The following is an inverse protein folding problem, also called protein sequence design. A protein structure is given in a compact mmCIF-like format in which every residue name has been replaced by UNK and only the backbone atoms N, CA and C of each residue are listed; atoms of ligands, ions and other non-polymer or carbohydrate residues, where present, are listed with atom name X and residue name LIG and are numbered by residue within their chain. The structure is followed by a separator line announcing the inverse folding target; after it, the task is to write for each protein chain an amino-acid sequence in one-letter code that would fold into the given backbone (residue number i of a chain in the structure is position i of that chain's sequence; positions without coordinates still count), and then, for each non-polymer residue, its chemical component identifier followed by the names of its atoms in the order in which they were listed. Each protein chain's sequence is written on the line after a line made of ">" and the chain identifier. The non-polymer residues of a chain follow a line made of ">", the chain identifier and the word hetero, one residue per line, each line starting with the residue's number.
data_IF_452495818668
#
_entry.id   IF_452495818668
#
_cell.length_a   1.000
_cell.length_b   1.000
_cell.length_c   1.000
_cell.angle_alpha   90.00
_cell.angle_beta   90.00
_cell.angle_gamma   90.00
#
_symmetry.space_group_name_H-M   'P 1'
#
loop_
_entity.id
_entity.type
_entity.pdbx_description
1 polymer ?
#
# COMPACT_ATOMS: atom_id res chain seq x y z
N UNK A 1 7.56 29.04 11.59
CA UNK A 1 7.76 28.09 10.72
C UNK A 1 8.57 26.94 11.71
N UNK A 2 7.63 26.11 12.02
CA UNK A 2 7.62 24.75 12.58
C UNK A 2 8.41 23.77 11.67
N UNK A 3 9.97 23.44 11.73
CA UNK A 3 10.84 22.75 10.88
C UNK A 3 10.02 21.20 10.82
N UNK A 4 9.28 20.75 10.06
CA UNK A 4 8.72 19.72 9.55
C UNK A 4 10.34 18.80 9.98
N UNK A 5 9.79 18.07 11.10
CA UNK A 5 11.06 17.27 11.73
C UNK A 5 10.56 15.86 11.11
N UNK A 6 12.17 15.46 10.22
CA UNK A 6 12.31 13.90 9.37
C UNK A 6 11.94 13.05 10.00
N UNK A 7 10.77 12.46 9.85
CA UNK A 7 10.12 10.70 10.63
C UNK A 7 10.80 10.00 10.00
N UNK A 8 11.04 8.92 10.63
CA UNK A 8 11.23 7.80 10.05
C UNK A 8 10.24 6.74 10.15
N UNK A 9 9.70 6.05 9.54
CA UNK A 9 8.37 5.39 9.69
C UNK A 9 9.50 3.45 9.58
N UNK A 10 9.09 2.86 10.13
CA UNK A 10 9.09 1.15 10.44
C UNK A 10 8.74 0.65 9.50
N UNK A 11 9.66 0.11 9.53
CA UNK A 11 9.79 -1.01 7.41
C UNK A 11 9.82 -2.26 8.45
N UNK A 12 9.33 -3.02 8.04
CA UNK A 12 9.34 -4.54 7.99
C UNK A 12 9.28 -5.11 6.87
N UNK A 13 9.87 -4.78 5.74
CA UNK A 13 10.50 -5.56 4.53
C UNK A 13 11.52 -6.49 5.17
N UNK A 14 11.31 -7.34 4.51
CA UNK A 14 12.59 -8.60 4.71
C UNK A 14 13.81 -8.32 3.81
N UNK A 15 12.83 -8.95 2.09
CA UNK A 15 13.17 -9.26 0.80
C UNK A 15 12.29 -9.04 0.50
N UNK A 16 12.81 -9.25 -1.08
CA UNK A 16 12.27 -9.81 -2.17
C UNK A 16 12.14 -11.31 -2.43
N UNK A 17 11.24 -11.75 -3.16
CA UNK A 17 11.03 -12.95 -3.54
C UNK A 17 10.00 -13.29 -4.79
N UNK A 18 11.18 -14.06 -5.68
CA UNK A 18 10.51 -14.40 -7.15
C UNK A 18 9.11 -15.27 -6.88
N UNK A 19 8.52 -14.84 -7.24
CA UNK A 19 7.24 -14.95 -7.86
C UNK A 19 6.76 -16.47 -8.42
N UNK A 20 7.82 -17.35 -8.80
CA UNK A 20 7.65 -18.22 -9.43
C UNK A 20 9.03 -19.16 -8.81
N UNK A 21 10.09 -18.87 -8.73
CA UNK A 21 10.82 -19.64 -8.19
C UNK A 21 11.28 -19.71 -6.27
N UNK A 22 11.30 -18.65 -5.61
CA UNK A 22 11.06 -18.04 -4.27
C UNK A 22 12.19 -18.24 -3.99
N UNK A 23 13.30 -17.43 -5.01
CA UNK A 23 14.90 -17.10 -5.25
C UNK A 23 14.68 -15.77 -4.61
N UNK A 24 15.21 -15.27 -3.17
CA UNK A 24 14.89 -14.30 -2.56
C UNK A 24 16.25 -13.00 -3.13
N UNK A 25 15.70 -11.80 -2.86
CA UNK A 25 16.61 -10.52 -3.73
C UNK A 25 16.30 -9.26 -2.50
N UNK A 26 17.73 -9.15 -2.66
CA UNK A 26 17.94 -7.89 -1.07
C UNK A 26 16.64 -6.66 -1.63
N UNK A 27 16.12 -6.65 -0.23
CA UNK A 27 15.04 -5.28 -0.57
C UNK A 27 15.99 -3.77 -0.37
N UNK A 28 15.30 -2.66 -0.65
CA UNK A 28 16.00 -1.44 -0.69
C UNK A 28 16.72 -1.00 -1.64
N UNK A 29 16.94 -1.55 -2.59
CA UNK A 29 17.34 -1.11 -3.91
C UNK A 29 16.53 -1.44 -5.24
N UNK A 30 16.65 -0.72 -6.30
CA UNK A 30 15.75 -0.82 -6.88
C UNK A 30 16.21 -2.16 -7.63
N UNK A 31 15.01 -2.94 -8.32
CA UNK A 31 14.77 -4.75 -8.77
C UNK A 31 14.34 -4.23 -10.05
N UNK A 32 14.42 -5.07 -10.96
CA UNK A 32 13.31 -5.44 -12.13
C UNK A 32 12.52 -6.75 -11.91
N UNK A 33 12.83 -7.42 -12.92
CA UNK A 33 12.25 -9.07 -12.60
C UNK A 33 13.33 -9.67 -12.05
N UNK A 34 12.81 -11.00 -11.59
CA UNK A 34 13.89 -12.20 -11.10
C UNK A 34 14.34 -12.73 -12.40
N UNK A 35 15.66 -13.22 -11.62
CA UNK A 35 16.60 -14.28 -12.83
C UNK A 35 15.83 -14.99 -13.96
N UNK A 36 14.49 -15.18 -13.41
CA UNK A 36 12.98 -15.98 -13.91
C UNK A 36 12.51 -15.72 -15.11
N UNK A 37 12.92 -13.39 -14.89
CA UNK A 37 11.91 -13.26 -15.88
C UNK A 37 10.43 -13.22 -14.89
N UNK A 38 10.17 -13.10 -14.23
CA UNK A 38 8.59 -12.82 -12.71
C UNK A 38 8.85 -11.88 -12.15
N UNK A 39 7.40 -11.22 -11.77
CA UNK A 39 7.66 -10.18 -10.69
C UNK A 39 8.54 -10.57 -9.24
N UNK A 40 8.80 -9.49 -8.75
CA UNK A 40 8.84 -10.23 -7.30
C UNK A 40 8.43 -9.61 -6.20
N UNK A 41 7.77 -10.45 -5.30
CA UNK A 41 6.75 -10.52 -4.11
C UNK A 41 7.38 -9.63 -3.03
N UNK A 42 6.84 -8.86 -2.46
CA UNK A 42 7.73 -8.47 -1.00
C UNK A 42 7.18 -8.94 0.60
N UNK A 43 8.34 -9.55 1.04
CA UNK A 43 7.77 -10.01 2.40
C UNK A 43 8.30 -9.76 3.19
N UNK A 44 7.41 -9.38 4.12
CA UNK A 44 7.59 -8.88 5.52
C UNK A 44 7.35 -9.80 6.89
N UNK A 45 7.95 -9.18 7.71
CA UNK A 45 8.25 -9.79 9.23
C UNK A 45 6.68 -9.13 9.86
N UNK A 46 5.46 -10.21 9.30
CA UNK A 46 4.27 -10.16 9.93
C UNK A 46 4.19 -10.22 11.68
N UNK A 47 5.07 -11.08 12.19
CA UNK A 47 4.81 -11.40 13.69
C UNK A 47 5.25 -9.85 14.01
N UNK A 48 6.46 -9.31 13.61
CA UNK A 48 7.16 -8.34 14.13
C UNK A 48 6.16 -6.71 14.09
N UNK A 49 5.60 -6.90 12.88
CA UNK A 49 4.56 -5.55 11.89
C UNK A 49 3.21 -6.09 13.55
N UNK A 50 2.61 -7.35 13.89
CA UNK A 50 1.20 -6.81 14.07
C UNK A 50 1.81 -7.04 16.07
N UNK A 51 3.25 -6.96 16.23
CA UNK A 51 3.40 -6.45 18.16
C UNK A 51 3.54 -5.10 17.84
N UNK A 52 3.57 -3.83 16.54
CA UNK A 52 4.50 -3.07 16.55
C UNK A 52 3.22 -1.89 16.32
N UNK A 53 2.15 -2.80 15.90
CA UNK A 53 0.82 -1.61 15.39
C UNK A 53 -0.42 -2.59 15.46
N UNK A 54 -1.43 -1.37 16.56
CA UNK A 54 -2.43 -2.13 16.25
C UNK A 54 -3.72 -1.79 15.43
N UNK A 55 -4.78 -2.66 15.30
CA UNK A 55 -6.35 -1.64 14.60
C UNK A 55 -6.68 -0.63 14.71
N UNK A 56 -6.81 -0.35 16.08
CA UNK A 56 -6.89 1.00 16.33
C UNK A 56 -6.41 2.00 16.65
N UNK A 57 -5.06 2.22 16.28
CA UNK A 57 -4.12 3.22 16.14
C UNK A 57 -3.90 3.38 14.69
N UNK A 58 -4.53 2.28 13.90
CA UNK A 58 -4.73 2.51 12.69
C UNK A 58 -5.86 3.48 12.26
N UNK A 59 -6.96 2.79 12.29
CA UNK A 59 -7.85 3.38 12.90
C UNK A 59 -8.20 5.10 13.28
N UNK A 60 -7.45 5.02 14.15
CA UNK A 60 -7.35 6.59 14.68
C UNK A 60 -6.57 7.69 14.04
N UNK A 61 -5.77 7.14 12.48
CA UNK A 61 -5.30 7.47 11.88
C UNK A 61 -6.18 8.58 10.68
N UNK A 62 -5.74 9.56 10.59
CA UNK A 62 -6.78 10.23 9.45
C UNK A 62 -6.53 9.35 7.90
N UNK A 63 -7.94 9.17 7.30
CA UNK A 63 -7.83 8.36 6.24
C UNK A 63 -6.98 8.80 4.89
N UNK A 64 -6.87 7.37 3.90
CA UNK A 64 -5.91 8.03 2.96
C UNK A 64 -5.36 6.28 2.73
N UNK A 65 -4.10 6.20 1.53
CA UNK A 65 -3.64 5.48 1.34
C UNK A 65 -2.24 5.40 2.43
N UNK A 66 -1.85 6.38 2.80
CA UNK A 66 -0.78 6.63 4.00
C UNK A 66 -1.27 6.21 5.12
N UNK A 67 -2.51 5.97 5.37
CA UNK A 67 -2.50 5.39 7.02
C UNK A 67 -1.89 4.05 7.20
N UNK A 68 -1.62 3.71 6.11
CA UNK A 68 -1.25 1.57 6.31
C UNK A 68 0.17 1.77 6.08
N UNK A 69 1.12 3.04 6.51
CA UNK A 69 2.74 3.07 6.27
C UNK A 69 3.46 2.01 6.45
N UNK A 70 3.20 1.26 7.88
CA UNK A 70 3.94 -0.17 8.40
C UNK A 70 3.99 -0.90 7.19
N UNK A 71 2.64 -1.05 6.07
CA UNK A 71 2.33 -2.09 5.06
C UNK A 71 3.35 -1.37 4.23
N UNK A 72 4.31 -0.15 3.82
CA UNK A 72 4.61 0.30 2.85
C UNK A 72 5.87 -0.07 2.78
N UNK A 73 7.12 -0.15 2.12
CA UNK A 73 8.51 0.18 2.05
C UNK A 73 9.05 1.55 2.38
N UNK A 74 8.26 2.57 2.01
CA UNK A 74 8.85 3.98 2.26
C UNK A 74 9.35 4.24 3.82
N UNK A 75 10.78 4.49 3.78
CA UNK A 75 10.86 4.92 5.14
C UNK A 75 11.02 6.23 6.01
N UNK A 76 11.15 7.16 4.57
CA UNK A 76 10.94 8.57 4.85
C UNK A 76 9.67 8.99 4.91
N UNK A 77 9.28 10.37 5.73
CA UNK A 77 8.55 10.94 5.73
C UNK A 77 8.52 11.88 4.62
N UNK A 78 9.44 12.18 4.11
CA UNK A 78 9.48 13.08 3.00
C UNK A 78 9.39 12.87 1.75
N UNK A 79 9.50 11.63 1.52
CA UNK A 79 9.39 11.10 0.61
C UNK A 79 7.91 10.10 0.19
N UNK A 80 7.16 10.51 1.43
CA UNK A 80 5.68 10.57 0.79
C UNK A 80 5.24 11.17 -0.04
N UNK A 81 4.08 10.70 -0.85
CA UNK A 81 3.75 11.83 -2.14
C UNK A 81 2.22 11.65 -2.06
N UNK A 82 1.55 12.20 -1.84
CA UNK A 82 -0.45 12.28 -1.77
C UNK A 82 -0.78 13.08 -2.56
N UNK A 83 -1.71 12.93 -3.41
CA UNK A 83 -2.22 13.98 -4.69
C UNK A 83 -3.76 13.40 -3.81
N UNK A 84 -4.23 13.07 -2.87
CA UNK A 84 -5.76 13.18 -2.38
C UNK A 84 -5.99 11.91 -2.59
N UNK A 85 -5.50 10.60 -2.04
CA UNK A 85 -5.41 9.45 -2.11
C UNK A 85 -6.63 9.22 -0.86
N UNK A 86 -7.95 9.50 -1.37
CA UNK A 86 -9.17 9.09 0.12
C UNK A 86 -9.14 8.05 0.37
N UNK A 87 -9.97 7.93 1.40
CA UNK A 87 -10.51 6.24 1.77
C UNK A 87 -11.70 6.00 1.14
N UNK A 88 -11.87 5.73 -0.04
CA UNK A 88 -12.64 5.52 -1.08
C UNK A 88 -14.09 4.68 -0.02
N UNK A 89 -15.34 5.13 -0.22
CA UNK A 89 -16.12 4.64 -0.26
C UNK A 89 -16.72 3.00 -0.16
N UNK A 90 -17.39 1.81 0.39
CA UNK A 90 -17.89 1.16 -0.02
C UNK A 90 -19.49 0.89 -0.10
N UNK A 91 -19.90 0.47 -1.32
CA UNK A 91 -21.20 1.05 -1.72
C UNK A 91 -22.01 -0.33 -1.63
N UNK A 92 -22.84 -1.04 -0.93
CA UNK A 92 -23.76 -2.23 -1.15
C UNK A 92 -24.55 -1.87 -2.84
N UNK A 93 -24.71 -3.46 -2.97
CA UNK A 93 -25.57 -3.66 -4.45
C UNK A 93 -26.47 -3.93 -4.02
N UNK A 94 -27.61 -3.64 -3.44
CA UNK A 94 -28.87 -4.76 -3.19
C UNK A 94 -29.22 -4.97 -4.36
N UNK A 95 -29.51 -4.45 -5.43
CA UNK A 95 -30.56 -4.96 -6.94
C UNK A 95 -29.61 -6.32 -7.40
N UNK A 96 -28.44 -6.39 -7.75
CA UNK A 96 -26.69 -7.18 -7.82
C UNK A 96 -27.28 -8.17 -7.35
N UNK A 97 -27.20 -7.97 -6.03
CA UNK A 97 -27.37 -9.03 -4.50
C UNK A 97 -28.50 -9.58 -5.07
N UNK A 98 -29.73 -8.93 -5.02
CA UNK A 98 -31.17 -9.94 -5.44
C UNK A 98 -31.02 -11.08 -6.64
N UNK A 99 -30.63 -10.12 -7.91
CA UNK A 99 -30.18 -11.07 -8.96
C UNK A 99 -29.35 -12.52 -8.83
N UNK A 100 -28.43 -12.04 -7.98
CA UNK A 100 -27.46 -13.04 -7.80
C UNK A 100 -28.02 -14.42 -6.69
N UNK A 101 -28.58 -14.16 -5.99
CA UNK A 101 -29.32 -14.64 -4.93
C UNK A 101 -28.62 -14.66 -3.59
N UNK A 102 -27.86 -13.54 -3.50
CA UNK A 102 -26.60 -13.31 -2.23
C UNK A 102 -26.99 -12.54 -1.43
N UNK A 103 -26.70 -12.48 0.15
CA UNK A 103 -27.24 -11.72 1.03
C UNK A 103 -26.83 -10.31 0.24
N UNK A 104 -27.59 -8.80 0.46
CA UNK A 104 -27.32 -7.59 0.46
C UNK A 104 -26.23 -7.06 0.69
N UNK A 105 -26.01 -7.54 1.80
CA UNK A 105 -24.86 -7.05 3.19
C UNK A 105 -23.62 -7.48 2.71
N UNK A 106 -23.57 -8.28 1.72
CA UNK A 106 -22.47 -9.29 1.15
C UNK A 106 -21.49 -8.66 -0.07
N UNK A 107 -22.49 -7.95 -0.44
CA UNK A 107 -22.37 -7.36 -2.20
C UNK A 107 -22.21 -6.54 -2.28
N UNK A 108 -20.48 -5.72 -1.86
CA UNK A 108 -19.90 -4.72 -1.38
C UNK A 108 -19.56 -4.18 -2.80
N UNK A 109 -19.10 -2.93 -3.24
CA UNK A 109 -18.06 -2.11 -4.16
C UNK A 109 -17.72 -1.41 -3.37
N UNK A 110 -16.30 -1.57 -3.43
CA UNK A 110 -15.57 -0.61 -3.11
C UNK A 110 -15.34 0.64 -4.58
N UNK A 111 -15.68 1.67 -4.11
CA UNK A 111 -15.33 2.98 -5.52
C UNK A 111 -14.45 3.58 -5.93
N UNK A 112 -13.23 2.93 -6.56
CA UNK A 112 -12.06 3.09 -6.75
C UNK A 112 -11.39 4.13 -7.64
N UNK A 113 -12.99 4.45 -8.49
CA UNK A 113 -13.11 5.45 -9.06
C UNK A 113 -13.15 7.12 -8.80
N UNK A 114 -13.13 7.21 -7.50
CA UNK A 114 -13.21 8.48 -6.60
C UNK A 114 -11.74 8.53 -6.08
N UNK A 115 -11.05 7.91 -6.83
CA UNK A 115 -9.68 8.58 -6.55
C UNK A 115 -8.67 9.65 -7.83
N UNK A 116 -7.88 10.08 -7.55
CA UNK A 116 -7.16 11.47 -8.27
C UNK A 116 -7.34 11.07 -9.58
N UNK A 117 -7.03 10.03 -9.77
CA UNK A 117 -6.59 9.62 -11.44
C UNK A 117 -7.78 8.46 -12.09
N UNK A 118 -9.23 8.90 -11.05
CA UNK A 118 -10.17 8.24 -11.61
C UNK A 118 -10.09 6.81 -11.51
N UNK A 119 -9.00 6.11 -10.77
CA UNK A 119 -8.93 4.43 -11.17
C UNK A 119 -8.13 4.35 -9.70
N UNK A 120 -7.93 2.91 -9.17
CA UNK A 120 -7.06 2.28 -8.22
C UNK A 120 -5.76 2.56 -8.45
N UNK A 121 -5.16 2.86 -9.99
CA UNK A 121 -3.65 2.98 -10.01
C UNK A 121 -3.37 4.00 -9.41
N UNK A 122 -3.66 4.91 -8.80
CA UNK A 122 -3.36 5.81 -7.98
C UNK A 122 -2.96 5.75 -6.92
N UNK A 123 -3.25 4.54 -5.99
CA UNK A 123 -2.61 4.22 -4.83
C UNK A 123 -1.22 3.76 -5.15
N UNK A 124 -1.05 2.81 -6.35
CA UNK A 124 0.05 2.34 -6.68
C UNK A 124 1.15 3.20 -7.08
N UNK A 125 0.45 3.82 -7.98
CA UNK A 125 1.66 4.96 -8.66
C UNK A 125 2.80 6.14 -7.59
N UNK A 126 1.76 6.28 -6.91
CA UNK A 126 1.71 7.18 -5.21
C UNK A 126 3.23 6.47 -4.40
N UNK A 127 2.92 5.23 -4.83
CA UNK A 127 3.78 4.29 -3.86
C UNK A 127 5.04 4.17 -4.59
N UNK A 128 5.26 4.16 -6.34
CA UNK A 128 6.01 3.79 -7.21
C UNK A 128 6.70 4.82 -7.03
N UNK A 129 6.37 6.59 -6.90
CA UNK A 129 7.19 7.78 -6.82
C UNK A 129 7.83 8.20 -5.93
N UNK A 130 6.98 7.57 -4.51
CA UNK A 130 7.60 7.59 -3.25
C UNK A 130 8.61 6.82 -3.45
N UNK A 131 8.53 5.36 -3.62
CA UNK A 131 10.12 4.59 -3.88
C UNK A 131 11.21 5.29 -4.88
N UNK A 132 10.86 5.35 -5.56
CA UNK A 132 11.48 6.30 -6.51
C UNK A 132 12.58 7.61 -5.91
N UNK A 133 11.71 8.10 -5.18
CA UNK A 133 12.64 9.40 -4.19
C UNK A 133 13.19 9.10 -3.31
N UNK A 134 12.51 7.83 -2.74
CA UNK A 134 13.28 6.74 -1.54
C UNK A 134 14.82 6.25 -2.26
N UNK A 135 15.05 5.65 -3.28
CA UNK A 135 16.11 5.22 -4.05
C UNK A 135 16.97 6.94 -4.72
N UNK A 136 16.50 7.82 -4.41
CA UNK A 136 17.30 9.26 -5.19
C UNK A 136 16.97 9.39 -6.80
N UNK A 137 16.23 8.44 -7.69
CA UNK A 137 15.97 8.51 -8.43
C UNK A 137 15.40 10.03 -9.27
N UNK A 138 16.07 10.48 -10.16
CA UNK A 138 15.42 11.86 -10.80
C UNK A 138 14.71 11.77 -12.26
#
# INVERSE_FOLDING_TARGET
>A
MTSLKHREYPNFVTHLECSLTGEKYEAGIPQGLSKAGRPLLVRYDLDKMASAITKEEIEAREGGFWRYREFLPVTKSENVIALGEITTPLMPLPTMASKLSVNSERLIVKDEGRLPTGSFKARGLALAVAMAKEFGLQ
#
